data_IF_657066514865
#
_entry.id   IF_657066514865
#
_cell.length_a   1.000
_cell.length_b   1.000
_cell.length_c   1.000
_cell.angle_alpha   90.00
_cell.angle_beta   90.00
_cell.angle_gamma   90.00
#
_symmetry.space_group_name_H-M   'P 1'
#
loop_
_entity.id
_entity.type
_entity.pdbx_description
1 polymer ?
#
# COMPACT_ATOMS: atom_id res chain seq x y z
N UNK A 1 18.66 -2.58 16.35
CA UNK A 1 18.12 -1.63 16.86
C UNK A 1 17.11 -1.52 15.72
N UNK A 2 15.96 -2.50 16.19
CA UNK A 2 14.52 -3.08 15.61
C UNK A 2 13.73 -0.94 15.37
N UNK A 3 14.16 -0.54 14.34
CA UNK A 3 12.85 1.00 14.14
C UNK A 3 11.28 0.60 13.59
N UNK A 4 10.50 0.42 14.92
CA UNK A 4 9.35 -0.05 14.46
C UNK A 4 8.68 1.69 13.86
N UNK A 5 8.75 1.54 12.56
CA UNK A 5 8.13 2.17 11.31
C UNK A 5 6.52 1.69 11.40
N UNK A 6 6.00 2.75 11.58
CA UNK A 6 4.58 2.33 11.72
C UNK A 6 3.92 3.42 10.91
N UNK A 7 2.57 2.95 10.01
CA UNK A 7 2.08 2.94 8.69
C UNK A 7 2.06 4.81 8.76
N UNK A 8 2.04 5.29 9.55
CA UNK A 8 1.71 7.13 9.60
C UNK A 8 3.33 7.69 9.20
N UNK A 9 4.73 6.99 8.94
CA UNK A 9 5.64 7.59 8.83
C UNK A 9 6.21 6.87 7.18
N UNK A 10 5.23 6.10 6.47
CA UNK A 10 5.43 5.13 5.30
C UNK A 10 4.97 6.04 4.48
N UNK A 11 5.42 6.25 2.96
CA UNK A 11 4.67 6.41 1.77
C UNK A 11 5.70 5.96 0.86
N UNK A 12 4.56 5.27 0.41
CA UNK A 12 4.40 4.48 -1.27
C UNK A 12 4.14 4.91 -1.79
N UNK A 13 4.92 5.23 -3.40
CA UNK A 13 4.74 6.29 -4.59
C UNK A 13 4.52 4.84 -5.82
N UNK A 14 3.74 5.26 -5.94
CA UNK A 14 2.67 4.59 -7.19
C UNK A 14 3.48 5.20 -8.70
N UNK A 15 4.32 4.43 -9.91
CA UNK A 15 4.20 5.66 -10.89
C UNK A 15 3.75 4.73 -12.25
N UNK A 16 3.89 5.08 -12.88
CA UNK A 16 4.26 4.58 -14.40
C UNK A 16 4.66 3.12 -14.53
N UNK A 17 5.58 3.24 -13.60
CA UNK A 17 6.86 1.89 -13.73
C UNK A 17 6.04 0.35 -12.66
N UNK A 18 6.47 -1.10 -13.02
CA UNK A 18 6.47 -1.47 -11.96
C UNK A 18 7.26 -1.73 -10.56
N UNK A 19 7.81 -1.10 -10.37
CA UNK A 19 8.87 -0.93 -9.43
C UNK A 19 8.30 -0.07 -8.15
N UNK A 20 7.80 -0.40 -7.06
CA UNK A 20 6.90 0.43 -6.25
C UNK A 20 7.81 1.54 -4.87
N UNK A 21 8.75 1.94 -5.22
CA UNK A 21 9.34 2.23 -3.97
C UNK A 21 8.73 2.64 -2.42
N UNK A 22 9.59 2.53 -1.37
CA UNK A 22 8.90 3.10 -0.24
C UNK A 22 9.67 3.82 0.58
N UNK A 23 9.31 4.87 0.74
CA UNK A 23 10.25 5.85 2.06
C UNK A 23 9.95 6.21 3.37
N UNK A 24 10.85 6.42 4.44
CA UNK A 24 10.57 7.07 5.22
C UNK A 24 10.24 9.06 5.33
N UNK A 25 9.26 8.88 5.34
CA UNK A 25 8.81 10.48 5.51
C UNK A 25 10.32 11.16 6.34
N UNK A 26 10.40 10.60 7.21
CA UNK A 26 11.34 11.54 8.08
C UNK A 26 12.64 11.60 7.19
N UNK A 27 13.00 10.64 6.03
CA UNK A 27 14.70 10.94 5.49
C UNK A 27 13.53 9.98 4.07
N UNK A 28 13.16 11.14 3.35
CA UNK A 28 13.20 11.25 1.91
C UNK A 28 13.65 10.61 0.83
N UNK A 29 15.23 11.54 1.43
CA UNK A 29 16.20 11.49 0.21
C UNK A 29 16.51 10.02 -0.52
N UNK A 30 16.03 8.95 -0.13
CA UNK A 30 16.08 7.64 -0.51
C UNK A 30 15.23 6.62 -0.09
N UNK A 31 15.05 5.84 -1.02
CA UNK A 31 13.59 4.22 -0.63
C UNK A 31 14.32 3.68 0.93
N UNK A 32 13.35 3.49 1.51
CA UNK A 32 13.79 2.46 2.49
C UNK A 32 13.75 1.39 2.16
N UNK A 33 13.18 0.70 0.97
CA UNK A 33 13.09 -0.84 -0.19
C UNK A 33 12.02 0.11 -1.12
N UNK A 34 12.14 -0.97 -2.29
CA UNK A 34 11.67 -0.84 -3.34
C UNK A 34 11.20 -2.05 -3.66
N UNK A 35 9.63 -2.30 -3.91
CA UNK A 35 8.99 -3.76 -3.89
C UNK A 35 9.11 -3.67 -5.06
N UNK A 36 9.66 -4.71 -5.70
CA UNK A 36 10.01 -4.89 -7.01
C UNK A 36 9.09 -6.66 -7.47
N UNK A 37 8.49 -6.43 -8.50
CA UNK A 37 7.56 -7.88 -8.79
C UNK A 37 8.68 -9.15 -9.04
N UNK A 38 8.59 -9.79 -8.85
CA UNK A 38 9.52 -11.09 -8.77
C UNK A 38 9.07 -11.94 -10.93
N UNK A 39 8.17 -11.07 -11.47
CA UNK A 39 8.04 -11.65 -12.38
C UNK A 39 8.55 -10.28 -13.68
N UNK A 40 9.11 -9.54 -13.10
CA UNK A 40 9.48 -8.67 -13.89
C UNK A 40 10.07 -8.68 -15.21
N UNK A 41 10.24 -10.33 -15.62
CA UNK A 41 10.89 -10.81 -16.76
C UNK A 41 9.73 -10.99 -17.51
N UNK A 42 8.04 -11.05 -17.45
CA UNK A 42 7.01 -10.85 -17.74
C UNK A 42 6.79 -10.29 -19.48
N UNK A 43 6.68 -8.58 -18.59
CA UNK A 43 6.42 -8.13 -19.74
C UNK A 43 7.28 -6.82 -19.79
N UNK A 44 8.46 -6.44 -20.14
CA UNK A 44 9.05 -5.01 -19.81
C UNK A 44 8.38 -4.11 -20.25
N UNK A 45 7.16 -3.88 -21.12
CA UNK A 45 6.60 -2.64 -22.00
C UNK A 45 5.00 -2.71 -21.25
N UNK A 46 4.38 -2.95 -20.20
CA UNK A 46 3.35 -2.90 -20.06
C UNK A 46 2.55 -2.89 -18.68
N UNK A 47 4.15 -3.05 -17.46
CA UNK A 47 3.65 -3.14 -16.20
C UNK A 47 3.60 -2.19 -15.44
N UNK A 48 2.74 -1.00 -15.07
CA UNK A 48 2.55 -0.13 -14.47
C UNK A 48 1.81 -0.56 -13.32
N UNK A 49 2.07 0.40 -12.47
CA UNK A 49 1.45 -0.05 -10.88
C UNK A 49 0.25 1.09 -11.11
N UNK A 50 -1.33 0.36 -10.68
CA UNK A 50 -2.40 1.51 -10.08
C UNK A 50 -2.37 1.70 -9.36
N UNK A 51 -2.49 0.86 -8.55
CA UNK A 51 -3.06 1.08 -7.19
C UNK A 51 -1.68 0.51 -6.00
N UNK A 52 -1.49 1.31 -5.05
CA UNK A 52 -0.55 0.74 -3.71
C UNK A 52 -1.45 0.92 -2.23
N UNK A 53 -1.93 0.01 -2.15
CA UNK A 53 -2.03 -0.06 -0.52
C UNK A 53 -1.88 -0.55 0.75
N UNK A 54 -1.86 -0.04 1.94
CA UNK A 54 -1.22 -1.19 3.01
C UNK A 54 -1.88 -1.25 3.59
N UNK A 55 -1.46 -2.13 4.67
CA UNK A 55 -2.86 -2.71 5.75
C UNK A 55 -3.15 -1.62 6.70
N UNK A 56 -3.58 -1.81 7.99
CA UNK A 56 -3.89 -0.62 9.08
C UNK A 56 -2.60 -0.49 9.83
N UNK A 57 -1.63 -1.60 10.17
CA UNK A 57 -0.29 -1.67 10.66
C UNK A 57 0.73 -1.23 9.91
N UNK A 58 0.42 -1.04 8.83
CA UNK A 58 1.71 -0.68 7.61
C UNK A 58 3.08 -2.23 7.21
N UNK A 59 2.22 -2.97 7.63
CA UNK A 59 3.66 -4.23 7.88
C UNK A 59 3.40 -5.03 6.14
N UNK A 60 2.04 -4.51 5.72
CA UNK A 60 2.22 -5.59 4.22
C UNK A 60 1.64 -4.13 3.02
N UNK A 61 2.20 -4.05 2.09
CA UNK A 61 1.77 -3.44 1.13
C UNK A 61 0.75 -4.21 -0.02
N UNK A 62 0.18 -4.12 -0.63
CA UNK A 62 -0.89 -4.26 -1.69
C UNK A 62 -0.34 -3.46 -2.76
N UNK A 63 0.15 -4.13 -4.26
CA UNK A 63 0.40 -3.78 -5.64
C UNK A 63 -0.21 -4.46 -6.43
N UNK A 64 -1.51 -3.19 -6.90
CA UNK A 64 -2.32 -3.68 -8.16
C UNK A 64 -0.94 -2.82 -9.24
N UNK A 65 -1.07 -4.11 -10.43
CA UNK A 65 -0.56 -4.15 -11.56
C UNK A 65 -1.89 -4.07 -12.52
N UNK A 66 -1.84 -2.77 -13.34
CA UNK A 66 -2.85 -2.53 -14.53
C UNK A 66 -3.12 -3.65 -15.15
N UNK A 67 -2.12 -4.10 -15.73
CA UNK A 67 -2.37 -5.08 -16.71
C UNK A 67 -1.88 -6.41 -16.03
N UNK A 68 -1.64 -6.48 -14.77
CA UNK A 68 -0.79 -7.90 -13.99
C UNK A 68 -1.68 -8.45 -12.80
N UNK A 69 -0.84 -9.37 -11.92
CA UNK A 69 -1.22 -9.96 -10.83
C UNK A 69 -1.36 -8.61 -9.90
N UNK A 70 -2.36 -9.13 -8.65
CA UNK A 70 -1.76 -8.15 -7.46
C UNK A 70 -0.93 -8.79 -6.48
N UNK A 71 -0.02 -8.24 -6.53
CA UNK A 71 1.19 -8.89 -5.39
C UNK A 71 0.99 -8.15 -3.79
N UNK A 72 0.91 -9.39 -2.87
CA UNK A 72 1.46 -8.43 -1.57
C UNK A 72 2.79 -8.69 -1.03
N UNK A 73 3.38 -7.69 -0.51
CA UNK A 73 4.18 -7.75 0.15
C UNK A 73 5.06 -7.42 1.63
N UNK A 74 5.31 -8.51 2.66
CA UNK A 74 5.47 -7.73 3.92
C UNK A 74 6.43 -7.11 3.94
N UNK A 75 6.31 -6.26 4.57
CA UNK A 75 7.09 -5.40 4.86
C UNK A 75 8.11 -5.64 5.95
N UNK A 76 7.48 -5.79 7.22
CA UNK A 76 7.55 -6.60 8.31
C UNK A 76 7.96 -8.07 8.89
N UNK A 77 9.06 -8.40 9.19
CA UNK A 77 9.01 -9.73 9.55
C UNK A 77 8.50 -10.67 11.29
N UNK A 78 7.43 -10.29 11.48
CA UNK A 78 6.90 -10.53 12.08
C UNK A 78 5.98 -11.76 12.29
N UNK A 79 5.19 -12.35 13.43
CA UNK A 79 4.51 -13.68 13.38
C UNK A 79 3.10 -13.39 12.99
N UNK A 80 2.60 -12.24 13.20
CA UNK A 80 1.55 -11.90 12.45
C UNK A 80 0.69 -12.77 11.33
N UNK A 81 -0.34 -13.16 11.12
CA UNK A 81 -0.86 -14.19 9.60
C UNK A 81 -1.06 -12.69 8.77
N UNK A 82 -0.59 -13.12 7.52
CA UNK A 82 -0.70 -12.16 6.37
C UNK A 82 -1.93 -12.08 5.86
N UNK A 83 -2.62 -10.85 5.28
CA UNK A 83 -3.93 -11.03 4.38
C UNK A 83 -4.26 -12.03 4.01
N UNK A 84 -2.89 -12.90 3.20
CA UNK A 84 -3.45 -14.22 2.28
C UNK A 84 -3.44 -14.83 3.20
N UNK A 85 -2.67 -15.19 4.03
CA UNK A 85 -3.08 -16.21 5.07
C UNK A 85 -4.61 -15.70 5.98
N UNK A 86 -5.22 -14.54 6.59
CA UNK A 86 -6.23 -14.60 6.95
C UNK A 86 -7.49 -14.85 5.83
N UNK A 87 -7.22 -14.48 4.66
CA UNK A 87 -8.33 -14.64 3.37
C UNK A 87 -8.46 -16.53 3.13
N UNK A 88 -7.02 -17.12 3.40
CA UNK A 88 -7.09 -18.21 3.27
C UNK A 88 -8.48 -18.63 3.76
N UNK A 89 -7.85 -17.97 5.36
CA UNK A 89 -8.36 -19.18 6.46
C UNK A 89 -10.07 -18.96 6.30
N UNK A 90 -10.74 -17.78 5.75
CA UNK A 90 -11.71 -17.86 5.85
C UNK A 90 -12.27 -18.22 4.90
N UNK A 91 -11.66 -18.72 3.42
CA UNK A 91 -12.00 -19.33 3.04
C UNK A 91 -12.20 -20.83 2.71
N UNK A 92 -10.73 -21.45 4.20
CA UNK A 92 -11.48 -22.75 4.36
C UNK A 92 -12.07 -23.09 5.02
N UNK A 93 -12.81 -22.36 6.24
CA UNK A 93 -13.52 -22.10 7.22
C UNK A 93 -14.93 -22.00 6.88
N UNK A 94 -15.23 -21.52 5.61
CA UNK A 94 -16.49 -20.92 5.25
C UNK A 94 -16.71 -19.69 6.70
N UNK A 95 -15.81 -19.18 6.87
CA UNK A 95 -15.96 -18.13 7.90
C UNK A 95 -16.63 -16.43 6.98
N UNK A 96 -17.36 -15.92 8.09
CA UNK A 96 -18.33 -14.88 7.77
C UNK A 96 -16.86 -13.72 6.57
N UNK A 97 -17.07 -13.19 6.44
CA UNK A 97 -16.08 -11.99 5.47
C UNK A 97 -16.49 -10.38 6.22
N UNK A 98 -15.72 -10.54 7.15
CA UNK A 98 -15.74 -9.48 8.37
C UNK A 98 -15.50 -8.01 6.93
N UNK A 99 -17.28 -7.38 7.47
CA UNK A 99 -17.51 -6.11 6.69
C UNK A 99 -17.27 -4.73 7.49
N UNK A 100 -16.10 -4.47 7.63
CA UNK A 100 -15.94 -3.43 8.32
C UNK A 100 -16.66 -2.33 7.56
N UNK A 101 -17.73 -2.13 8.71
CA UNK A 101 -19.03 -1.34 8.64
C UNK A 101 -18.59 0.66 8.48
N UNK A 102 -17.60 1.06 7.93
CA UNK A 102 -17.00 2.50 7.77
C UNK A 102 -16.72 2.68 6.56
N UNK A 103 -17.66 2.51 5.73
CA UNK A 103 -17.13 3.13 4.36
C UNK A 103 -17.25 4.49 3.99
N UNK A 104 -16.39 5.19 4.16
CA UNK A 104 -16.37 6.09 3.30
C UNK A 104 -17.01 7.84 4.16
N UNK A 105 -17.70 7.70 4.83
CA UNK A 105 -18.35 8.68 5.08
C UNK A 105 -17.71 9.65 6.22
N UNK A 106 -16.66 8.98 7.19
CA UNK A 106 -15.90 9.79 7.90
C UNK A 106 -15.09 11.23 7.54
N UNK A 107 -14.65 10.81 6.60
CA UNK A 107 -13.43 11.68 5.83
C UNK A 107 -14.22 12.26 4.39
N UNK A 108 -15.38 13.01 4.40
CA UNK A 108 -15.92 13.82 3.44
C UNK A 108 -14.99 15.03 3.60
N UNK A 109 -14.83 15.34 4.37
CA UNK A 109 -14.61 17.03 4.81
C UNK A 109 -13.23 17.17 4.35
N UNK A 110 -12.30 16.24 4.54
CA UNK A 110 -10.51 15.97 4.67
C UNK A 110 -10.52 15.66 2.98
N UNK A 111 -11.62 14.95 2.20
CA UNK A 111 -11.42 14.55 1.24
C UNK A 111 -11.35 16.08 0.49
N UNK A 112 -12.34 16.82 0.60
CA UNK A 112 -12.65 18.32 -0.30
C UNK A 112 -11.44 19.14 0.15
N UNK A 113 -10.80 19.44 1.52
CA UNK A 113 -9.85 19.90 2.04
C UNK A 113 -8.92 19.18 0.94
N UNK A 114 -8.27 18.19 0.75
CA UNK A 114 -7.11 17.82 -0.17
C UNK A 114 -7.32 18.09 -1.50
N UNK A 115 -7.92 18.11 -1.80
CA UNK A 115 -8.71 18.07 -3.49
C UNK A 115 -8.35 19.73 -3.22
N UNK A 116 -9.00 20.37 -2.65
CA UNK A 116 -8.48 22.32 -2.53
C UNK A 116 -7.31 22.30 -2.65
N UNK A 117 -6.87 21.80 -1.61
CA UNK A 117 -5.27 22.06 -0.97
C UNK A 117 -4.22 21.58 -2.62
N UNK A 118 -4.21 20.58 -3.54
CA UNK A 118 -3.91 20.17 -4.59
C UNK A 118 -4.66 21.10 -5.76
N UNK A 119 -5.62 21.18 -6.06
CA UNK A 119 -5.90 22.38 -6.89
C UNK A 119 -5.33 23.39 -6.67
N UNK A 120 -4.98 24.16 -5.41
CA UNK A 120 -4.57 25.59 -5.40
C UNK A 120 -2.73 25.21 -5.36
N UNK A 121 -2.56 23.87 -5.24
CA UNK A 121 -0.90 24.16 -5.24
C UNK A 121 -0.82 24.29 -3.99
N UNK A 122 -1.46 25.01 -2.57
CA UNK A 122 -0.91 24.74 -1.43
C UNK A 122 -1.03 23.63 -0.89
N UNK A 123 0.57 23.26 -0.82
CA UNK A 123 0.94 22.10 0.63
C UNK A 123 0.67 22.95 1.60
N UNK A 124 0.70 22.40 2.69
CA UNK A 124 1.10 22.85 4.36
C UNK A 124 2.44 22.60 4.19
N UNK A 125 3.36 23.96 4.85
CA UNK A 125 4.17 23.81 5.02
C UNK A 125 5.30 22.59 6.26
#
# INVERSE_FOLDING_TARGET
MSQTLSCLLQVAVATDEAPVPIYDRRKPDKPLLTCVNADDKCHGNFTYTTHVSFDEMGTECLVNQGCGPIYLFKLKSDDRPTVLQKIKRIIENNDEVPVNGKHTLAFADAREQAKELFSSKKFPE
#
